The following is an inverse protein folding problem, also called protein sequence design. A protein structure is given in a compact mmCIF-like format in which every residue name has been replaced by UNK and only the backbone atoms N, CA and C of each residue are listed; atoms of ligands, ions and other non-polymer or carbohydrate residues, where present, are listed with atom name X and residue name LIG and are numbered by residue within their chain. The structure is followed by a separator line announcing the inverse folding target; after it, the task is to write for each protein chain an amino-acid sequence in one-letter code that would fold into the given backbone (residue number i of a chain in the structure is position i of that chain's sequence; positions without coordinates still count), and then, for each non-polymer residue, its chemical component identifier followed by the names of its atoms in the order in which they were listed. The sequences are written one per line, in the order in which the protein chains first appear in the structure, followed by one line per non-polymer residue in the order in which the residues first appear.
data_IF_053030356545
#
_entry.id   IF_053030356545
#
_cell.length_a   1.000
_cell.length_b   1.000
_cell.length_c   1.000
_cell.angle_alpha   90.00
_cell.angle_beta   90.00
_cell.angle_gamma   90.00
#
_symmetry.space_group_name_H-M   'P 1'
#
loop_
_entity.id
_entity.type
_entity.pdbx_description
1 polymer ?
#
# COMPACT_ATOMS: atom_id res chain seq x y z
N UNK A 1 -7.96 13.32 -7.54
CA UNK A 1 -6.79 13.58 -7.47
C UNK A 1 -6.42 13.26 -5.84
N UNK A 2 -6.14 11.90 -5.71
CA UNK A 2 -5.56 11.64 -4.43
C UNK A 2 -4.55 11.06 -4.37
N UNK A 3 -3.53 10.93 -3.36
CA UNK A 3 -1.75 10.66 -2.86
C UNK A 3 -2.35 9.09 -2.35
N UNK A 4 -1.94 8.07 -2.61
CA UNK A 4 -2.45 7.00 -1.83
C UNK A 4 -1.01 6.24 -1.73
N UNK A 5 -0.72 5.82 -0.36
CA UNK A 5 0.61 4.84 -0.19
C UNK A 5 -0.33 3.16 -0.18
N UNK A 6 0.53 2.51 -0.91
CA UNK A 6 -0.25 1.13 -0.48
C UNK A 6 1.77 0.69 -0.25
N UNK A 7 1.19 -0.48 1.12
CA UNK A 7 2.31 -0.81 1.51
C UNK A 7 1.46 -2.19 1.04
N UNK A 8 2.89 -3.22 0.67
CA UNK A 8 2.78 -4.48 -0.21
C UNK A 8 3.84 -5.22 0.31
N UNK A 9 4.08 -6.63 0.52
CA UNK A 9 5.01 -7.83 1.00
C UNK A 9 5.70 -7.83 -0.39
N UNK A 10 4.56 -7.59 -1.88
CA UNK A 10 4.57 -7.87 -2.98
C UNK A 10 5.93 -7.54 -3.79
N UNK A 11 6.53 -7.67 -4.38
CA UNK A 11 7.58 -6.84 -5.24
C UNK A 11 7.21 -6.50 -6.87
N UNK A 12 5.89 -6.72 -6.65
CA UNK A 12 5.05 -6.66 -8.00
C UNK A 12 4.33 -5.15 -7.98
N UNK A 13 4.07 -4.53 -8.94
CA UNK A 13 3.18 -3.15 -9.42
C UNK A 13 2.09 -3.05 -8.64
N UNK A 14 1.62 -1.76 -8.26
CA UNK A 14 0.49 -2.02 -7.39
C UNK A 14 -1.19 -2.24 -8.20
N UNK A 15 -1.04 -2.54 -9.68
CA UNK A 15 -2.15 -2.89 -10.00
C UNK A 15 -2.21 -4.12 -9.93
N UNK A 16 -1.25 -5.21 -9.49
CA UNK A 16 -1.55 -6.40 -9.10
C UNK A 16 -2.40 -6.67 -7.68
N UNK A 17 -2.09 -5.42 -6.65
CA UNK A 17 -2.76 -6.01 -5.62
C UNK A 17 -4.08 -5.58 -5.54
N UNK A 18 -3.84 -4.14 -6.60
CA UNK A 18 -5.38 -3.23 -6.14
C UNK A 18 -5.57 -3.39 -7.54
N UNK A 19 -6.24 -3.72 -8.52
CA UNK A 19 -6.03 -3.53 -9.73
C UNK A 19 -7.43 -2.37 -10.14
N UNK A 20 -8.14 -1.96 -9.44
CA UNK A 20 -9.06 -1.08 -9.23
C UNK A 20 -8.57 0.42 -9.63
N UNK A 21 -7.20 0.78 -9.13
CA UNK A 21 -6.14 2.01 -8.97
C UNK A 21 -6.22 2.10 -10.05
N UNK A 22 -6.07 1.28 -11.25
CA UNK A 22 -5.49 1.55 -12.56
C UNK A 22 -6.83 2.14 -13.58
N UNK A 23 -8.33 2.19 -12.72
CA UNK A 23 -9.62 2.67 -13.46
C UNK A 23 -9.60 4.15 -13.03
N UNK A 24 -9.17 4.71 -12.32
CA UNK A 24 -9.42 5.85 -11.32
C UNK A 24 -7.81 6.62 -11.51
N UNK A 25 -8.29 8.50 -11.45
CA UNK A 25 -7.30 9.30 -11.43
C UNK A 25 -6.33 9.43 -10.28
N UNK A 26 -5.86 8.33 -9.50
CA UNK A 26 -5.06 8.89 -7.91
C UNK A 26 -3.39 8.49 -8.66
N UNK A 27 -2.65 9.25 -7.72
CA UNK A 27 -1.41 8.87 -7.87
C UNK A 27 -0.70 7.81 -6.92
N UNK A 28 -0.77 6.64 -7.11
CA UNK A 28 -0.23 5.68 -5.69
C UNK A 28 1.01 5.07 -6.11
N UNK A 29 1.41 5.33 -4.90
CA UNK A 29 3.36 4.87 -4.33
C UNK A 29 3.46 4.02 -3.56
N UNK A 30 4.03 3.04 -3.78
CA UNK A 30 4.62 1.67 -3.51
C UNK A 30 5.38 1.33 -2.07
N UNK A 31 5.30 0.96 -1.19
CA UNK A 31 6.20 0.83 -0.28
C UNK A 31 5.94 -0.24 0.10
N UNK A 32 7.39 -0.80 1.16
CA UNK A 32 7.30 -2.28 1.41
C UNK A 32 6.60 -2.56 2.67
N UNK A 33 5.28 -3.10 2.73
CA UNK A 33 5.12 -3.75 3.96
C UNK A 33 5.87 -4.12 5.00
N UNK A 34 6.31 -2.72 6.11
CA UNK A 34 7.33 -2.98 7.07
C UNK A 34 6.86 -1.90 8.10
N UNK A 35 7.76 -1.81 9.31
CA UNK A 35 7.32 -0.98 10.07
C UNK A 35 8.24 0.04 10.29
N UNK A 36 9.31 -0.13 9.55
CA UNK A 36 10.44 1.35 9.30
C UNK A 36 9.66 2.30 7.96
N UNK A 37 8.89 0.88 6.79
CA UNK A 37 8.62 2.15 5.68
C UNK A 37 7.75 3.24 6.31
N UNK A 38 6.39 2.05 7.42
CA UNK A 38 5.23 3.02 7.90
C UNK A 38 5.87 4.24 8.38
N UNK A 39 6.82 3.82 9.37
CA UNK A 39 7.49 5.47 9.93
C UNK A 39 8.41 6.23 9.17
N UNK A 40 8.84 6.13 8.16
CA UNK A 40 9.20 6.85 7.27
C UNK A 40 8.19 7.29 5.78
N UNK A 41 7.09 7.06 6.22
CA UNK A 41 5.82 7.22 5.38
C UNK A 41 5.50 8.62 4.94
N UNK A 42 5.39 9.16 3.80
CA UNK A 42 5.18 10.96 3.60
C UNK A 42 3.93 10.93 3.94
N UNK A 43 3.49 12.31 4.14
CA UNK A 43 1.88 12.48 3.84
C UNK A 43 1.14 11.96 2.67
N UNK A 44 -0.11 11.81 2.79
CA UNK A 44 -0.93 10.93 1.62
C UNK A 44 -2.46 11.01 2.51
N UNK A 45 -3.54 10.81 1.34
CA UNK A 45 -4.77 11.13 1.57
C UNK A 45 -5.37 9.99 2.28
N UNK A 46 -4.79 8.56 1.89
CA UNK A 46 -4.99 6.74 2.53
C UNK A 46 -3.73 6.04 2.59
N UNK A 47 -4.18 5.41 3.15
CA UNK A 47 -3.04 4.75 3.54
C UNK A 47 -3.51 2.91 3.27
N UNK A 48 -3.14 2.21 2.66
CA UNK A 48 -3.51 0.70 1.92
C UNK A 48 -2.86 -0.26 2.28
N UNK A 49 -2.91 -0.99 3.22
CA UNK A 49 -2.52 -2.21 3.64
C UNK A 49 -2.81 -3.37 2.66
N UNK A 50 -1.96 -3.99 2.33
CA UNK A 50 -2.22 -5.42 1.56
C UNK A 50 -1.93 -6.76 2.27
N UNK A 51 -3.34 -7.76 2.37
CA UNK A 51 -3.52 -8.46 3.05
C UNK A 51 -4.05 -9.46 2.67
N UNK A 52 -3.74 -9.64 0.96
CA UNK A 52 -4.50 -10.59 0.45
C UNK A 52 -4.48 -12.12 0.85
N UNK A 53 -2.79 -11.98 0.87
CA UNK A 53 -2.36 -13.52 1.06
C UNK A 53 -1.86 -13.65 2.88
N UNK A 54 -2.04 -12.80 3.42
CA UNK A 54 -1.18 -12.95 5.16
C UNK A 54 -1.63 -11.80 5.86
N UNK A 55 -3.20 -11.82 6.26
CA UNK A 55 -4.41 -10.62 6.96
C UNK A 55 -3.11 -10.62 8.37
N UNK A 56 -2.40 -12.23 9.35
CA UNK A 56 -1.91 -12.05 10.45
C UNK A 56 -0.69 -11.12 10.29
N UNK A 57 0.51 -11.27 9.32
CA UNK A 57 1.43 -10.58 8.83
C UNK A 57 1.06 -8.70 8.81
N UNK A 58 -0.04 -8.25 8.11
CA UNK A 58 -0.41 -7.20 7.73
C UNK A 58 -0.93 -6.61 9.37
N UNK A 59 -1.20 -7.00 9.73
CA UNK A 59 -2.01 -6.64 11.15
C UNK A 59 -0.94 -6.22 12.00
N UNK A 60 0.29 -6.67 12.09
CA UNK A 60 1.49 -6.54 12.74
C UNK A 60 2.05 -5.00 12.64
N UNK A 61 1.58 -4.39 11.51
CA UNK A 61 1.75 -3.32 11.22
C UNK A 61 0.75 -1.65 11.54
N UNK A 62 0.04 -2.29 12.16
CA UNK A 62 -0.98 -1.44 12.71
C UNK A 62 -1.08 -1.44 14.83
#
# INVERSE_FOLDING_TARGET
MATLLLFTPSTSTSSQVLPALSLVDHTVRVLPASASAAAQAPEADLWLLDAQHNLVAAKTLC
#
